data_IF_617303742457
#
_entry.id   IF_617303742457
#
_cell.length_a   1.000
_cell.length_b   1.000
_cell.length_c   1.000
_cell.angle_alpha   90.00
_cell.angle_beta   90.00
_cell.angle_gamma   90.00
#
_symmetry.space_group_name_H-M   'P 1'
#
loop_
_entity.id
_entity.type
_entity.pdbx_description
1 polymer ?
#
# COMPACT_ATOMS: atom_id res chain seq x y z
N UNK A 1 32.42 -12.66 -45.83
CA UNK A 1 32.04 -13.60 -44.55
C UNK A 1 32.87 -12.82 -43.34
N UNK A 2 33.84 -12.62 -43.03
CA UNK A 2 34.27 -11.67 -41.95
C UNK A 2 33.84 -10.77 -41.62
N UNK A 3 33.02 -9.93 -42.33
CA UNK A 3 32.00 -8.63 -41.88
C UNK A 3 31.11 -9.11 -41.06
N UNK A 4 30.14 -10.26 -41.53
CA UNK A 4 28.76 -10.13 -40.99
C UNK A 4 29.58 -11.08 -39.57
N UNK A 5 30.38 -12.30 -39.12
CA UNK A 5 30.57 -12.06 -38.12
C UNK A 5 30.79 -11.34 -36.74
N UNK A 6 31.44 -10.47 -37.53
CA UNK A 6 31.91 -8.91 -36.53
C UNK A 6 30.47 -8.61 -36.33
N UNK A 7 29.55 -7.69 -36.70
CA UNK A 7 27.80 -7.15 -36.22
C UNK A 7 27.58 -8.78 -35.96
N UNK A 8 27.29 -9.79 -36.38
CA UNK A 8 26.14 -10.67 -35.36
C UNK A 8 27.03 -11.27 -34.20
N UNK A 9 27.66 -10.94 -33.50
CA UNK A 9 27.90 -11.61 -32.03
C UNK A 9 27.82 -10.40 -31.46
N UNK A 10 27.52 -9.10 -31.62
CA UNK A 10 27.28 -7.70 -30.43
C UNK A 10 26.34 -7.79 -30.90
N UNK A 11 25.42 -8.34 -32.17
CA UNK A 11 23.79 -7.83 -31.82
C UNK A 11 23.21 -9.24 -31.26
N UNK A 12 24.18 -10.42 -31.43
CA UNK A 12 23.47 -11.54 -30.38
C UNK A 12 23.73 -11.15 -28.82
N UNK A 13 24.42 -10.70 -28.35
CA UNK A 13 24.91 -10.18 -27.02
C UNK A 13 23.89 -9.28 -26.75
N UNK A 14 23.56 -7.96 -27.37
CA UNK A 14 22.68 -7.42 -27.19
C UNK A 14 21.04 -7.90 -26.99
N UNK A 15 20.89 -8.77 -27.83
CA UNK A 15 19.25 -9.53 -27.85
C UNK A 15 19.39 -10.30 -26.20
N UNK A 16 20.68 -11.49 -26.46
CA UNK A 16 20.72 -12.17 -25.36
C UNK A 16 20.58 -11.10 -24.06
N UNK A 17 21.04 -10.02 -23.49
CA UNK A 17 20.74 -9.48 -22.35
C UNK A 17 19.80 -8.27 -22.84
N UNK A 18 19.24 -7.71 -23.69
CA UNK A 18 17.42 -8.08 -23.88
C UNK A 18 16.31 -8.39 -23.38
N UNK A 19 16.41 -9.83 -23.54
CA UNK A 19 15.72 -11.25 -23.71
C UNK A 19 15.80 -11.67 -21.78
N UNK A 20 17.18 -11.11 -21.05
CA UNK A 20 17.50 -11.59 -19.96
C UNK A 20 16.36 -10.37 -18.68
N UNK A 21 16.57 -9.05 -19.17
CA UNK A 21 15.78 -8.21 -18.59
C UNK A 21 14.47 -8.50 -18.48
N UNK A 22 14.05 -8.72 -19.84
CA UNK A 22 12.33 -8.91 -20.09
C UNK A 22 12.04 -9.92 -19.28
N UNK A 23 12.88 -11.23 -18.91
CA UNK A 23 12.25 -12.37 -18.40
C UNK A 23 12.47 -12.00 -17.21
N UNK A 24 13.41 -11.44 -16.53
CA UNK A 24 13.65 -10.89 -15.31
C UNK A 24 12.45 -9.72 -14.54
N UNK A 25 12.36 -9.00 -15.68
CA UNK A 25 11.14 -8.12 -15.43
C UNK A 25 9.77 -8.33 -15.47
N UNK A 26 9.58 -9.27 -16.61
CA UNK A 26 8.27 -10.18 -16.34
C UNK A 26 8.06 -10.96 -15.10
N UNK A 27 9.15 -11.49 -14.41
CA UNK A 27 9.55 -12.23 -13.19
C UNK A 27 8.87 -11.64 -11.85
N UNK A 28 9.98 -10.10 -11.83
CA UNK A 28 9.13 -9.26 -10.88
C UNK A 28 7.92 -8.72 -11.26
N UNK A 29 7.49 -8.20 -12.29
CA UNK A 29 5.95 -7.80 -12.22
C UNK A 29 5.22 -8.78 -11.79
N UNK A 30 5.50 -10.43 -12.01
CA UNK A 30 4.28 -11.69 -11.74
C UNK A 30 4.21 -11.93 -10.41
N UNK A 31 5.53 -11.50 -9.68
CA UNK A 31 5.69 -11.94 -8.05
C UNK A 31 5.55 -10.86 -7.41
N UNK A 32 5.76 -9.44 -7.89
CA UNK A 32 5.46 -8.49 -6.81
C UNK A 32 4.74 -7.17 -7.53
N UNK A 33 5.69 -6.73 -8.60
CA UNK A 33 5.22 -5.40 -9.46
C UNK A 33 3.32 -4.96 -9.56
N UNK A 34 2.81 -6.47 -10.12
CA UNK A 34 1.71 -6.00 -10.53
C UNK A 34 0.20 -6.45 -9.80
N UNK A 35 1.17 -7.12 -8.12
CA UNK A 35 0.00 -6.89 -7.09
C UNK A 35 -0.87 -6.36 -7.08
N UNK A 36 -2.33 -6.43 -7.02
CA UNK A 36 -3.24 -5.70 -6.81
C UNK A 36 -3.00 -4.81 -5.09
N UNK A 37 -3.16 -3.65 -4.98
CA UNK A 37 -2.74 -2.91 -3.91
C UNK A 37 -3.92 -2.49 -3.08
N UNK A 38 -3.43 -2.51 -1.61
CA UNK A 38 -5.04 -2.58 -0.80
C UNK A 38 -5.22 -0.97 -0.89
N UNK A 39 -6.59 -0.44 -1.28
CA UNK A 39 -7.26 0.97 -1.13
C UNK A 39 -7.73 1.04 0.38
N UNK A 40 -7.13 1.65 0.98
CA UNK A 40 -7.88 2.27 2.26
C UNK A 40 -8.21 4.27 2.10
N UNK A 41 -9.65 3.68 2.52
CA UNK A 41 -10.67 5.24 2.34
C UNK A 41 -10.55 5.54 3.78
N UNK A 42 -10.15 6.64 4.17
CA UNK A 42 -10.41 7.12 6.21
C UNK A 42 -11.04 8.32 6.16
N UNK A 43 -12.00 8.52 6.62
CA UNK A 43 -13.21 9.56 6.98
C UNK A 43 -13.09 10.23 8.07
N UNK A 44 -12.83 11.45 8.67
CA UNK A 44 -12.89 11.64 9.61
C UNK A 44 -14.55 12.60 9.82
N UNK A 45 -14.89 11.85 10.49
CA UNK A 45 -16.54 12.22 11.76
C UNK A 45 -16.71 12.56 12.64
N UNK A 46 -15.41 12.62 13.18
CA UNK A 46 -15.25 12.88 14.51
C UNK A 46 -15.92 13.89 15.48
N UNK A 47 -16.17 15.19 14.50
CA UNK A 47 -16.55 16.38 15.07
C UNK A 47 -15.36 17.62 15.05
N UNK A 48 -14.36 16.88 15.11
CA UNK A 48 -12.84 17.78 15.34
C UNK A 48 -11.57 17.37 14.12
N UNK A 49 -10.59 18.19 14.51
CA UNK A 49 -9.92 17.67 13.21
C UNK A 49 -9.03 16.49 13.80
N UNK A 50 -8.32 15.58 12.83
CA UNK A 50 -7.30 14.61 13.67
C UNK A 50 -5.84 15.26 13.81
N UNK A 51 -5.37 15.64 14.51
CA UNK A 51 -4.24 16.27 14.24
C UNK A 51 -2.95 15.24 14.32
N UNK A 52 -3.16 13.82 14.65
CA UNK A 52 -1.92 13.02 14.17
C UNK A 52 -2.79 11.15 13.82
N UNK A 53 -2.96 11.30 12.59
CA UNK A 53 -3.32 10.08 12.13
C UNK A 53 -2.10 9.29 11.60
N UNK A 54 -2.11 7.71 12.04
CA UNK A 54 -1.39 6.42 11.75
C UNK A 54 -1.90 4.88 11.54
N UNK A 55 -1.30 4.61 10.67
CA UNK A 55 -2.30 3.07 10.11
C UNK A 55 -0.72 2.25 9.88
N UNK A 56 -1.31 1.50 11.27
CA UNK A 56 0.16 -0.03 11.54
C UNK A 56 -0.59 -1.20 10.75
N UNK A 57 0.88 -1.31 10.17
CA UNK A 57 0.11 -2.60 8.99
C UNK A 57 1.33 -3.66 9.45
N UNK A 58 0.75 -5.07 9.58
CA UNK A 58 1.13 -6.33 9.75
C UNK A 58 1.19 -7.42 9.08
N UNK A 59 2.02 -7.77 8.17
CA UNK A 59 1.87 -8.82 7.42
C UNK A 59 2.99 -10.14 8.14
N UNK A 60 3.38 -10.90 7.43
CA UNK A 60 4.11 -12.48 8.08
C UNK A 60 5.75 -12.24 8.34
N UNK A 61 5.83 -11.20 7.64
CA UNK A 61 7.56 -10.95 7.81
C UNK A 61 7.71 -9.44 8.41
N UNK A 62 7.04 -8.13 7.75
CA UNK A 62 6.84 -6.73 8.11
C UNK A 62 6.21 -5.90 8.61
N UNK A 63 6.54 -5.34 9.46
CA UNK A 63 5.21 -3.83 10.20
C UNK A 63 6.06 -3.04 9.62
N UNK A 64 5.15 -2.28 9.75
CA UNK A 64 5.17 -0.91 8.90
C UNK A 64 4.29 0.09 9.39
N UNK A 65 4.65 1.00 9.62
CA UNK A 65 3.77 2.41 10.28
C UNK A 65 3.51 3.35 8.84
N UNK A 66 2.11 4.05 8.39
CA UNK A 66 2.08 4.95 7.13
C UNK A 66 1.42 6.31 8.10
N UNK A 67 2.12 7.37 8.14
CA UNK A 67 1.83 8.91 9.11
C UNK A 67 0.99 9.47 7.94
N UNK A 68 -0.21 9.78 8.41
CA UNK A 68 -0.73 10.73 6.84
C UNK A 68 -0.72 12.36 7.79
N UNK A 69 -1.19 13.29 6.85
CA UNK A 69 -1.21 15.07 7.16
C UNK A 69 -2.30 14.45 8.40
N UNK A 70 -2.76 15.50 8.64
CA UNK A 70 -3.41 16.39 9.39
C UNK A 70 -4.82 16.02 9.02
N UNK A 71 -6.24 15.01 9.63
CA UNK A 71 -7.64 15.59 8.31
C UNK A 71 -8.44 16.07 9.22
N UNK A 72 -9.13 17.49 8.55
CA UNK A 72 -9.85 17.99 8.95
C UNK A 72 -11.48 17.49 9.32
N UNK A 73 -12.16 17.59 10.02
CA UNK A 73 -13.47 17.50 10.61
C UNK A 73 -14.48 17.36 9.04
N UNK A 74 -14.89 15.82 9.00
CA UNK A 74 -15.40 15.70 7.38
C UNK A 74 -14.84 15.50 5.87
N UNK A 75 -13.03 15.74 6.07
CA UNK A 75 -12.58 15.17 5.19
C UNK A 75 -12.51 13.67 5.04
N UNK A 76 -12.31 13.48 3.69
CA UNK A 76 -11.38 11.83 3.68
C UNK A 76 -10.30 11.49 3.25
N UNK A 77 -9.58 10.89 3.53
CA UNK A 77 -8.20 10.68 2.34
C UNK A 77 -8.09 9.28 1.91
N UNK A 78 -7.46 9.40 0.76
CA UNK A 78 -7.46 8.08 0.12
C UNK A 78 -6.37 7.58 -0.03
N UNK A 79 -5.66 6.29 0.43
CA UNK A 79 -4.47 5.93 0.28
C UNK A 79 -4.36 4.59 -0.14
N UNK A 80 -2.99 4.20 -0.77
CA UNK A 80 -2.69 2.65 -1.55
C UNK A 80 -1.65 2.07 -0.53
N UNK A 81 -1.31 1.32 -0.35
CA UNK A 81 -0.53 0.56 -0.14
C UNK A 81 -0.25 -1.12 -0.44
N UNK A 82 0.68 -1.95 -0.83
CA UNK A 82 1.10 -3.08 -0.92
C UNK A 82 1.49 -3.29 0.24
N UNK A 83 1.13 -4.84 0.47
CA UNK A 83 1.27 -6.06 1.51
C UNK A 83 1.31 -7.04 0.37
N UNK A 84 1.93 -8.12 1.34
CA UNK A 84 2.75 -9.24 0.35
C UNK A 84 1.84 -10.37 1.51
N UNK A 85 0.99 -11.01 0.74
CA UNK A 85 -0.01 -12.12 1.48
C UNK A 85 -1.46 -11.56 2.09
N UNK A 86 -1.50 -11.84 3.32
CA UNK A 86 -2.43 -11.77 4.37
C UNK A 86 -1.48 -10.97 5.38
N UNK A 87 -2.49 -10.00 5.89
CA UNK A 87 -2.33 -9.10 7.10
C UNK A 87 -3.04 -8.70 8.01
N UNK A 88 -2.79 -7.99 9.28
CA UNK A 88 -3.60 -7.07 9.90
C UNK A 88 -3.11 -5.64 10.03
N UNK A 89 -4.11 -4.79 10.35
CA UNK A 89 -3.53 -3.43 10.07
C UNK A 89 -4.59 -2.86 11.46
N UNK A 90 -4.04 -1.42 11.70
CA UNK A 90 -4.43 -0.89 13.29
C UNK A 90 -4.55 0.71 12.88
N UNK A 91 -5.52 1.40 12.98
CA UNK A 91 -5.80 2.65 12.49
C UNK A 91 -5.76 3.38 14.14
N UNK A 92 -4.64 4.53 14.27
CA UNK A 92 -4.83 5.38 15.31
C UNK A 92 -4.91 6.85 14.91
N UNK A 93 -5.91 7.25 15.84
CA UNK A 93 -6.40 8.81 15.38
C UNK A 93 -6.31 9.76 16.83
N UNK A 94 -5.16 11.16 16.87
CA UNK A 94 -5.27 11.79 18.32
C UNK A 94 -5.92 13.04 17.29
N UNK A 95 -6.74 13.03 18.14
CA UNK A 95 -8.00 14.38 18.18
C UNK A 95 -7.51 15.21 18.50
N UNK A 96 -7.59 16.47 17.74
CA UNK A 96 -7.28 18.20 18.17
C UNK A 96 -7.54 18.33 19.91
N UNK A 97 -8.31 17.60 20.30
CA UNK A 97 -8.68 17.90 22.08
C UNK A 97 -7.52 16.80 22.95
N UNK A 98 -6.62 15.68 21.78
CA UNK A 98 -5.58 15.14 22.52
C UNK A 98 -5.73 13.64 22.66
N UNK A 99 -7.38 13.52 23.03
CA UNK A 99 -7.61 11.70 22.91
C UNK A 99 -6.89 11.48 21.81
N UNK A 100 -6.64 9.82 22.02
CA UNK A 100 -6.31 9.16 21.10
C UNK A 100 -7.54 8.02 20.78
N UNK A 101 -7.97 7.89 19.47
CA UNK A 101 -8.65 6.41 19.16
C UNK A 101 -8.24 5.39 18.21
N UNK A 102 -8.18 4.55 18.65
CA UNK A 102 -7.47 3.61 18.15
C UNK A 102 -8.47 2.52 17.39
N UNK A 103 -8.62 2.01 16.00
CA UNK A 103 -9.60 1.05 15.95
C UNK A 103 -9.12 -0.45 16.29
N UNK A 104 -10.23 -1.30 15.81
CA UNK A 104 -9.66 -2.64 16.06
C UNK A 104 -8.62 -3.02 14.94
N UNK A 105 -8.28 -4.23 15.22
CA UNK A 105 -7.37 -5.25 14.41
C UNK A 105 -7.99 -5.42 13.60
N UNK A 106 -7.54 -5.18 12.09
CA UNK A 106 -8.83 -4.95 10.97
C UNK A 106 -8.04 -5.97 10.10
N UNK A 107 -8.42 -6.89 9.53
CA UNK A 107 -7.98 -7.89 8.34
C UNK A 107 -7.96 -7.26 6.70
N UNK A 108 -6.35 -7.42 6.46
CA UNK A 108 -6.38 -7.02 4.39
C UNK A 108 -5.69 -8.53 3.90
N UNK A 109 -5.78 -8.29 2.72
CA UNK A 109 -5.58 -8.56 1.64
C UNK A 109 -4.69 -8.20 0.59
N UNK A 110 -4.12 -8.30 -0.74
CA UNK A 110 -3.93 -7.50 -1.58
C UNK A 110 -5.04 -7.57 -2.53
N UNK A 111 -5.41 -6.40 -2.94
CA UNK A 111 -6.77 -6.01 -3.76
C UNK A 111 -8.12 -5.61 -2.97
N UNK A 112 -7.84 -5.18 -1.44
CA UNK A 112 -8.65 -4.96 -0.48
C UNK A 112 -9.52 -3.71 -0.76
N UNK A 113 -10.53 -3.37 -0.36
CA UNK A 113 -11.10 -1.89 -0.26
C UNK A 113 -11.27 -2.26 1.02
N UNK A 114 -10.67 -1.03 1.87
CA UNK A 114 -11.12 -0.67 3.44
C UNK A 114 -11.46 0.69 3.46
N UNK A 115 -12.31 0.58 4.09
CA UNK A 115 -13.29 2.17 4.69
C UNK A 115 -13.24 2.16 6.15
N UNK A 116 -12.50 3.58 6.57
CA UNK A 116 -12.48 3.94 7.83
C UNK A 116 -13.19 5.14 8.53
N UNK A 117 -13.89 5.06 9.69
CA UNK A 117 -14.98 6.03 9.60
C UNK A 117 -14.58 6.53 10.94
N UNK A 118 -13.42 7.34 11.42
CA UNK A 118 -13.15 7.93 12.74
C UNK A 118 -14.58 9.39 13.63
N UNK A 119 -14.95 8.22 14.04
CA UNK A 119 -16.05 8.95 15.21
C UNK A 119 -15.64 9.79 16.65
N UNK A 120 -15.90 10.12 17.23
CA UNK A 120 -15.68 11.00 18.92
C UNK A 120 -15.66 10.26 19.67
N UNK A 121 -16.46 8.66 19.33
CA UNK A 121 -16.29 7.64 20.43
C UNK A 121 -15.19 6.32 19.84
N UNK A 122 -15.08 6.64 18.63
CA UNK A 122 -14.08 5.00 18.12
C UNK A 122 -14.04 5.23 16.55
N UNK A 123 -13.54 4.28 15.91
CA UNK A 123 -13.50 3.62 14.72
C UNK A 123 -13.93 2.78 14.31
N UNK A 124 -14.89 2.75 12.92
CA UNK A 124 -15.79 1.92 12.67
C UNK A 124 -15.48 1.39 11.16
N UNK A 125 -14.81 0.27 10.93
CA UNK A 125 -14.04 -0.31 9.72
C UNK A 125 -15.25 -0.92 9.00
N UNK A 126 -14.77 -1.02 7.61
CA UNK A 126 -15.74 -2.07 7.13
C UNK A 126 -14.54 -2.24 5.57
N UNK A 127 -14.53 -3.52 5.51
CA UNK A 127 -13.93 -4.30 4.09
C UNK A 127 -14.45 -4.83 3.42
N UNK A 128 -13.96 -4.42 1.91
CA UNK A 128 -14.62 -5.45 0.66
C UNK A 128 -13.53 -5.83 -0.19
N UNK A 129 -13.29 -7.32 -0.85
CA UNK A 129 -12.87 -7.20 -2.19
C UNK A 129 -13.34 -6.87 -3.45
#
# INVERSE_FOLDING_TARGET
MKSVKKIFIPVLVVLSLGASFCIGALTAGLNDWFQPLVNMQISNQSGQTISKLKLQVQTAGVQHEIFFQPLENKKIIETQFFIQGEGGYQLEATLANGQTLSGDNGYIESGYTVKEVVRSNGITSTASY
#
